data_IF_200463789821
#
_entry.id   IF_200463789821
#
_cell.length_a   1.000
_cell.length_b   1.000
_cell.length_c   1.000
_cell.angle_alpha   90.00
_cell.angle_beta   90.00
_cell.angle_gamma   90.00
#
_symmetry.space_group_name_H-M   'P 1'
#
loop_
_entity.id
_entity.type
_entity.pdbx_description
1 polymer ?
#
# COMPACT_ATOMS: atom_id res chain seq x y z
N UNK A 1 -68.56 -13.52 -4.99
CA UNK A 1 -67.30 -14.71 -4.78
C UNK A 1 -66.46 -13.62 -5.19
N UNK A 2 -65.73 -13.11 -4.48
CA UNK A 2 -64.46 -12.72 -4.66
C UNK A 2 -62.95 -13.41 -4.33
N UNK A 3 -62.32 -13.45 -5.57
CA UNK A 3 -61.37 -13.91 -5.54
C UNK A 3 -59.81 -12.86 -5.19
N UNK A 4 -59.63 -12.74 -4.42
CA UNK A 4 -57.97 -11.26 -4.37
C UNK A 4 -56.77 -12.79 -4.44
N UNK A 5 -56.41 -12.26 -5.51
CA UNK A 5 -55.15 -13.04 -5.97
C UNK A 5 -53.92 -12.49 -5.10
N UNK A 6 -53.42 -13.14 -4.38
CA UNK A 6 -52.16 -12.18 -3.32
C UNK A 6 -51.01 -12.28 -4.07
N UNK A 7 -50.49 -11.39 -4.89
CA UNK A 7 -49.40 -11.37 -5.24
C UNK A 7 -47.80 -11.43 -4.69
N UNK A 8 -47.34 -12.81 -4.43
CA UNK A 8 -46.00 -13.00 -3.06
C UNK A 8 -45.28 -12.24 -4.15
N UNK A 9 -44.79 -11.28 -3.81
CA UNK A 9 -43.63 -10.31 -4.25
C UNK A 9 -42.17 -11.18 -3.27
N UNK A 10 -41.98 -12.52 -3.96
CA UNK A 10 -40.89 -12.93 -3.74
C UNK A 10 -39.43 -11.95 -3.97
N UNK A 11 -38.78 -11.78 -2.97
CA UNK A 11 -37.72 -10.83 -2.45
C UNK A 11 -36.89 -11.68 -2.58
N UNK A 12 -35.83 -12.06 -3.75
CA UNK A 12 -34.53 -12.81 -3.73
C UNK A 12 -33.69 -12.36 -3.54
N UNK A 13 -33.14 -12.20 -1.87
CA UNK A 13 -31.78 -11.49 -1.76
C UNK A 13 -30.39 -12.07 -2.47
N UNK A 14 -30.27 -10.98 -3.38
CA UNK A 14 -28.97 -10.75 -4.16
C UNK A 14 -27.77 -11.12 -3.02
N UNK A 15 -27.72 -12.29 -2.98
CA UNK A 15 -26.21 -12.69 -2.43
C UNK A 15 -25.42 -12.25 -3.37
N UNK A 16 -24.93 -10.54 -3.49
CA UNK A 16 -23.84 -10.25 -4.12
C UNK A 16 -22.65 -10.90 -4.20
N UNK A 17 -22.43 -12.21 -5.12
CA UNK A 17 -20.81 -12.55 -5.15
C UNK A 17 -19.69 -11.90 -5.44
N UNK A 18 -19.23 -11.36 -4.34
CA UNK A 18 -17.64 -10.41 -4.32
C UNK A 18 -16.96 -11.17 -5.37
N UNK A 19 -16.32 -10.84 -6.79
CA UNK A 19 -15.89 -11.09 -7.95
C UNK A 19 -14.79 -11.16 -7.16
N UNK A 20 -13.73 -12.57 -7.80
CA UNK A 20 -12.19 -12.92 -6.97
C UNK A 20 -11.44 -11.23 -7.28
N UNK A 21 -11.57 -10.46 -8.65
CA UNK A 21 -10.87 -9.48 -8.34
C UNK A 21 -11.31 -7.77 -8.04
N UNK A 22 -12.79 -7.74 -7.18
CA UNK A 22 -12.68 -7.44 -6.08
C UNK A 22 -12.14 -7.96 -4.56
N UNK A 23 -12.26 -8.87 -4.57
CA UNK A 23 -11.59 -9.35 -3.02
C UNK A 23 -9.77 -8.83 -3.32
N UNK A 24 -9.37 -9.26 -4.31
CA UNK A 24 -8.31 -8.67 -4.47
C UNK A 24 -7.79 -7.10 -4.41
N UNK A 25 -8.57 -6.62 -4.59
CA UNK A 25 -8.82 -5.08 -4.94
C UNK A 25 -8.80 -4.54 -3.17
N UNK A 26 -9.95 -5.18 -3.20
CA UNK A 26 -10.19 -4.89 -1.25
C UNK A 26 -8.90 -5.12 -0.19
N UNK A 27 -8.32 -6.39 -0.74
CA UNK A 27 -7.26 -6.83 0.12
C UNK A 27 -5.72 -5.52 -0.13
N UNK A 28 -5.55 -5.37 -1.35
CA UNK A 28 -4.87 -3.85 -1.21
C UNK A 28 -5.30 -3.00 -0.91
N UNK A 29 -6.25 -2.43 -1.20
CA UNK A 29 -6.97 -1.23 -0.18
C UNK A 29 -7.00 -1.05 1.38
N UNK A 30 -7.14 -2.45 1.84
CA UNK A 30 -7.68 -3.16 3.27
C UNK A 30 -5.54 -2.73 4.14
N UNK A 31 -4.83 -3.10 3.06
CA UNK A 31 -3.33 -3.20 2.87
C UNK A 31 -3.16 -1.46 3.12
N UNK A 32 -3.19 -0.75 2.22
CA UNK A 32 -2.87 0.35 2.29
C UNK A 32 -3.36 1.52 3.01
N UNK A 33 -4.87 1.02 3.56
CA UNK A 33 -5.17 1.52 4.63
C UNK A 33 -4.53 1.92 6.06
N UNK A 34 -4.13 0.12 6.53
CA UNK A 34 -3.35 0.05 7.32
C UNK A 34 -1.98 0.39 7.21
N UNK A 35 -1.42 0.10 6.38
CA UNK A 35 0.28 0.52 6.50
C UNK A 35 1.00 1.92 6.04
N UNK A 36 -0.40 2.96 6.04
CA UNK A 36 0.01 4.26 5.37
C UNK A 36 -0.02 5.19 7.15
N UNK A 37 0.78 6.14 6.73
CA UNK A 37 1.01 7.08 7.69
C UNK A 37 2.31 7.59 8.14
N UNK A 38 2.84 7.60 9.27
CA UNK A 38 4.17 8.64 9.36
C UNK A 38 4.57 7.59 11.30
N UNK A 39 5.78 6.64 11.28
CA UNK A 39 5.59 5.82 12.24
C UNK A 39 7.24 6.25 12.73
N UNK A 40 7.93 5.69 14.03
CA UNK A 40 8.67 5.77 14.59
C UNK A 40 8.91 4.77 15.03
N UNK A 41 10.42 3.78 15.04
CA UNK A 41 11.22 3.22 15.51
C UNK A 41 12.07 4.08 17.18
N UNK A 42 11.20 2.59 18.30
CA UNK A 42 11.79 3.57 19.40
C UNK A 42 12.53 2.41 19.66
N UNK A 43 13.41 1.68 18.66
CA UNK A 43 14.90 1.00 18.82
C UNK A 43 16.09 2.00 18.45
N UNK A 44 15.70 2.59 17.07
CA UNK A 44 16.57 3.40 16.60
C UNK A 44 16.48 4.75 16.47
N UNK A 45 15.51 5.53 16.78
CA UNK A 45 14.60 6.83 16.39
C UNK A 45 14.74 6.68 15.05
N UNK A 46 14.82 6.04 13.87
CA UNK A 46 14.34 6.09 12.65
C UNK A 46 12.81 6.37 12.42
N UNK A 47 12.30 7.43 11.49
CA UNK A 47 11.20 7.72 10.93
C UNK A 47 10.70 6.92 9.56
N UNK A 48 9.14 6.83 9.64
CA UNK A 48 8.87 5.96 8.68
C UNK A 48 7.73 6.77 8.73
N UNK A 49 8.09 7.23 7.19
CA UNK A 49 6.53 7.70 6.00
C UNK A 49 5.93 6.43 5.00
N UNK A 50 4.64 6.19 4.96
CA UNK A 50 4.01 5.59 4.37
C UNK A 50 2.97 6.56 3.90
N UNK A 51 2.58 6.29 2.29
CA UNK A 51 1.73 7.12 1.66
C UNK A 51 0.71 5.89 0.24
N UNK A 52 0.02 5.95 0.24
CA UNK A 52 -0.43 5.67 -0.95
C UNK A 52 -0.78 6.39 -2.43
N UNK A 53 0.37 6.10 -3.44
CA UNK A 53 0.40 7.14 -4.43
C UNK A 53 -0.45 6.63 -5.90
N UNK A 54 -0.20 7.76 -6.76
CA UNK A 54 -0.94 6.77 -7.93
C UNK A 54 0.47 6.96 -9.22
N UNK A 55 1.44 6.01 -9.32
CA UNK A 55 2.42 5.81 -10.66
C UNK A 55 1.86 4.99 -11.38
N UNK A 56 0.83 5.43 -12.26
CA UNK A 56 -0.14 4.80 -13.45
C UNK A 56 0.95 3.98 -14.29
N UNK A 57 1.82 4.91 -14.87
CA UNK A 57 2.77 4.49 -16.08
C UNK A 57 3.76 3.56 -15.36
N UNK A 58 4.03 3.04 -14.19
CA UNK A 58 4.93 2.40 -12.98
C UNK A 58 4.47 1.04 -12.96
N UNK A 59 3.04 1.34 -12.42
CA UNK A 59 2.32 0.43 -11.39
C UNK A 59 1.06 0.57 -11.30
N UNK A 60 0.05 -0.42 -11.10
CA UNK A 60 -1.47 0.04 -11.13
C UNK A 60 -1.47 0.24 -9.32
N UNK A 61 -0.85 -0.38 -8.41
CA UNK A 61 -0.99 -0.55 -7.09
C UNK A 61 0.29 0.05 -6.18
N UNK A 62 0.22 1.01 -5.75
CA UNK A 62 1.60 1.91 -4.83
C UNK A 62 1.17 2.61 -3.51
N UNK A 63 2.76 2.30 -3.13
CA UNK A 63 2.96 2.84 -1.76
C UNK A 63 4.26 3.69 -1.94
N UNK A 64 4.17 5.38 -1.74
CA UNK A 64 5.39 5.71 -1.78
C UNK A 64 6.02 5.19 -0.17
N UNK A 65 7.49 4.87 0.17
CA UNK A 65 7.82 4.61 1.56
C UNK A 65 9.39 5.66 1.50
N UNK A 66 9.50 6.41 3.08
CA UNK A 66 10.38 7.49 3.07
C UNK A 66 11.05 6.74 4.48
N UNK A 67 11.82 6.56 4.44
CA UNK A 67 12.71 6.59 5.79
C UNK A 67 13.85 7.27 6.35
N UNK A 68 13.84 7.58 7.34
CA UNK A 68 15.15 8.87 7.93
C UNK A 68 16.10 8.06 8.88
N UNK A 69 16.94 7.96 8.83
CA UNK A 69 17.61 7.54 10.11
C UNK A 69 19.00 7.84 10.04
N UNK A 70 18.84 8.86 11.11
CA UNK A 70 20.71 9.78 11.06
C UNK A 70 20.17 11.51 9.75
N UNK A 71 21.13 11.26 9.51
CA UNK A 71 21.20 12.20 8.53
C UNK A 71 20.62 11.22 6.85
N UNK A 72 20.72 10.07 6.77
CA UNK A 72 20.00 9.55 5.26
C UNK A 72 18.63 9.00 5.60
N UNK A 73 18.07 9.42 4.17
CA UNK A 73 17.01 9.47 3.56
C UNK A 73 16.98 8.36 3.14
N UNK A 74 16.17 7.10 2.94
CA UNK A 74 15.95 6.19 2.05
C UNK A 74 14.71 6.43 1.64
N UNK A 75 14.23 6.89 0.02
CA UNK A 75 12.95 6.77 -0.39
C UNK A 75 12.84 5.72 -1.84
N UNK A 76 11.47 5.31 -1.26
CA UNK A 76 10.86 3.46 -2.53
C UNK A 76 9.51 3.67 -3.21
N UNK A 77 9.01 3.62 -4.46
CA UNK A 77 8.21 3.01 -4.44
C UNK A 77 7.79 1.80 -3.99
N UNK A 78 6.60 1.10 -3.80
CA UNK A 78 6.41 0.08 -3.23
C UNK A 78 5.18 -0.40 -4.36
N UNK A 79 5.82 -1.37 -5.09
CA UNK A 79 4.22 -2.05 -6.43
C UNK A 79 3.51 -2.99 -5.04
N UNK A 80 2.40 -3.06 -5.59
CA UNK A 80 1.52 -3.80 -4.49
C UNK A 80 0.89 -4.81 -5.08
N UNK A 81 1.34 -6.03 -5.11
CA UNK A 81 0.34 -7.13 -5.74
C UNK A 81 -0.08 -7.91 -4.97
N UNK A 82 -1.61 -8.28 -5.14
CA UNK A 82 -2.38 -9.30 -4.18
C UNK A 82 -2.25 -11.18 -5.06
N UNK A 83 -2.21 -11.82 -4.08
CA UNK A 83 -1.83 -13.65 -5.27
C UNK A 83 -3.75 -13.69 -5.05
N UNK A 84 -4.00 -14.79 -5.54
CA UNK A 84 -5.57 -15.16 -5.64
C UNK A 84 -6.10 -15.64 -3.90
N UNK A 85 -5.38 -15.82 -3.32
CA UNK A 85 -5.61 -16.19 -1.62
C UNK A 85 -5.37 -14.32 -1.24
N UNK A 86 -5.44 -13.06 -1.88
CA UNK A 86 -5.20 -12.07 -0.92
C UNK A 86 -3.77 -11.67 0.06
N UNK A 87 -2.97 -12.56 -0.37
CA UNK A 87 -1.66 -12.56 0.01
C UNK A 87 -0.83 -11.39 -0.67
N UNK A 88 -0.89 -10.28 0.64
CA UNK A 88 0.25 -9.24 -0.50
C UNK A 88 1.59 -9.04 -0.88
N UNK A 89 1.74 -8.91 -1.67
CA UNK A 89 3.39 -9.43 -2.37
C UNK A 89 4.28 -7.96 -2.74
N UNK A 90 5.18 -7.17 -2.02
CA UNK A 90 5.47 -5.60 -1.94
C UNK A 90 6.85 -5.87 -2.98
N UNK A 91 6.81 -5.45 -4.16
CA UNK A 91 8.24 -5.16 -4.80
C UNK A 91 8.65 -3.97 -4.72
N UNK A 92 10.06 -3.56 -4.11
CA UNK A 92 10.61 -2.49 -4.16
C UNK A 92 11.19 -1.71 -5.47
N UNK A 93 10.84 -0.33 -6.03
CA UNK A 93 11.22 -0.31 -6.89
C UNK A 93 12.61 1.46 -6.06
N UNK A 94 13.91 1.86 -6.93
CA UNK A 94 14.40 2.35 -6.37
C UNK A 94 14.46 3.93 -7.93
N UNK A 95 14.63 5.06 -7.50
CA UNK A 95 14.71 6.29 -8.71
C UNK A 95 16.48 5.44 -8.94
N UNK A 96 16.27 5.74 -10.79
CA UNK A 96 17.48 5.52 -11.61
C UNK A 96 18.52 6.84 -11.61
N UNK A 97 17.56 8.07 -11.06
CA UNK A 97 18.18 9.44 -10.72
C UNK A 97 17.78 10.02 -9.09
N UNK A 98 17.93 9.60 -8.23
CA UNK A 98 17.73 9.77 -7.04
C UNK A 98 17.43 11.59 -6.34
N UNK A 99 18.75 12.10 -6.92
CA UNK A 99 18.92 13.54 -7.29
C UNK A 99 18.03 14.33 -7.64
N UNK A 100 16.11 14.15 -8.76
CA UNK A 100 15.56 14.61 -9.63
C UNK A 100 14.23 14.35 -8.65
N UNK A 101 14.15 13.24 -7.52
CA UNK A 101 13.21 12.86 -7.18
C UNK A 101 12.91 13.43 -5.67
N UNK A 102 13.31 14.35 -5.53
CA UNK A 102 13.57 14.70 -4.12
C UNK A 102 11.99 15.57 -3.30
N UNK A 103 12.12 15.47 -2.45
CA UNK A 103 11.10 16.48 -1.78
C UNK A 103 9.77 15.89 -2.23
N UNK A 104 9.56 14.55 -2.40
CA UNK A 104 8.14 13.58 -2.80
C UNK A 104 7.33 13.29 -1.82
N UNK A 105 7.62 13.37 -0.39
CA UNK A 105 6.62 13.70 0.37
C UNK A 105 5.89 14.70 0.66
N UNK A 106 6.00 16.27 0.39
CA UNK A 106 5.70 17.78 0.38
C UNK A 106 5.38 17.50 -1.26
N UNK A 107 5.68 16.93 -1.94
CA UNK A 107 5.11 17.19 -3.49
C UNK A 107 4.92 16.30 -3.88
N UNK A 108 3.83 15.28 -3.25
CA UNK A 108 3.25 14.27 -3.69
C UNK A 108 2.80 13.65 -5.66
N UNK A 109 1.81 14.95 -6.01
CA UNK A 109 1.67 14.70 -7.29
C UNK A 109 3.07 14.50 -8.21
N UNK A 110 4.21 14.62 -7.92
CA UNK A 110 5.56 14.63 -8.50
C UNK A 110 5.54 13.07 -9.00
N UNK A 111 5.05 12.23 -8.25
CA UNK A 111 4.94 10.54 -8.62
C UNK A 111 4.46 10.70 -9.50
N UNK A 112 2.56 10.90 -9.99
CA UNK A 112 1.97 10.83 -10.98
C UNK A 112 2.39 10.85 -12.40
N UNK A 113 4.11 11.86 -12.28
CA UNK A 113 4.83 11.66 -13.95
C UNK A 113 5.47 11.10 -14.16
N UNK A 114 5.74 10.13 -12.94
CA UNK A 114 7.00 8.78 -13.07
C UNK A 114 6.63 8.14 -14.54
N UNK A 115 7.84 7.77 -15.17
CA UNK A 115 8.04 6.67 -16.26
C UNK A 115 8.86 5.67 -15.79
N UNK A 116 8.76 4.56 -16.47
CA UNK A 116 9.12 2.99 -16.49
C UNK A 116 10.95 3.50 -16.04
N UNK A 117 11.40 4.09 -16.99
CA UNK A 117 12.45 4.55 -17.55
C UNK A 117 13.52 5.41 -15.61
N UNK A 118 12.59 6.00 -15.16
CA UNK A 118 12.89 7.02 -14.07
C UNK A 118 12.95 6.09 -12.90
N UNK A 119 12.40 4.44 -12.71
CA UNK A 119 12.74 3.83 -11.99
C UNK A 119 13.76 2.33 -12.00
N UNK A 120 13.99 1.70 -11.38
CA UNK A 120 14.49 0.35 -11.46
C UNK A 120 14.35 -0.59 -10.23
N UNK A 121 14.16 -1.86 -10.40
CA UNK A 121 13.87 -2.79 -9.15
C UNK A 121 14.94 -2.83 -7.89
N UNK A 122 13.93 -2.93 -6.49
CA UNK A 122 15.12 -2.91 -5.61
C UNK A 122 14.85 -3.97 -4.82
N UNK A 123 14.56 -4.97 -5.30
CA UNK A 123 14.44 -6.68 -4.11
C UNK A 123 12.72 -6.09 -3.33
N UNK A 124 12.52 -6.97 -2.60
CA UNK A 124 10.93 -6.66 -2.01
C UNK A 124 11.29 -6.33 -0.72
N UNK A 125 10.25 -5.59 -0.40
CA UNK A 125 9.83 -5.01 1.18
C UNK A 125 9.06 -6.33 1.53
N UNK A 126 8.90 -5.93 3.52
CA UNK A 126 8.52 -6.88 4.07
C UNK A 126 7.58 -5.37 4.94
N UNK A 127 6.33 -5.32 4.92
CA UNK A 127 6.01 -4.36 5.61
C UNK A 127 4.04 -4.73 6.15
N UNK A 128 4.18 -5.43 7.94
CA UNK A 128 3.26 -6.04 8.38
C UNK A 128 2.92 -4.97 9.21
N UNK A 129 1.38 -4.61 9.10
CA UNK A 129 0.63 -3.48 10.05
C UNK A 129 -0.07 -4.67 11.07
N UNK A 130 -0.14 -3.99 12.32
CA UNK A 130 -0.73 -4.85 13.92
C UNK A 130 -2.25 -4.85 13.32
N UNK A 131 -2.49 -5.76 13.98
CA UNK A 131 -4.15 -5.70 14.22
C UNK A 131 -4.81 -4.19 14.61
N UNK A 132 -3.69 -3.78 15.33
CA UNK A 132 -4.56 -2.44 15.89
C UNK A 132 -4.53 -1.10 15.61
N UNK A 133 -3.49 -1.22 14.41
CA UNK A 133 -3.09 -0.16 13.43
C UNK A 133 -2.06 0.79 13.83
N UNK A 134 -1.81 0.53 15.46
CA UNK A 134 -0.96 1.62 15.91
C UNK A 134 0.65 1.42 15.68
N UNK A 135 0.93 0.22 15.02
CA UNK A 135 2.72 -0.15 14.70
C UNK A 135 2.55 -0.96 13.19
N UNK A 136 3.73 -1.49 13.11
CA UNK A 136 4.00 -2.20 11.83
C UNK A 136 5.25 -2.81 11.68
N UNK A 137 5.54 -3.61 11.47
CA UNK A 137 6.91 -4.20 10.80
C UNK A 137 7.47 -3.80 9.86
N UNK A 138 8.78 -3.01 9.50
CA UNK A 138 9.12 -3.10 8.24
C UNK A 138 10.62 -3.43 7.91
N UNK A 139 10.84 -3.93 6.54
CA UNK A 139 11.97 -4.01 5.81
C UNK A 139 12.07 -3.60 4.61
N UNK A 140 12.98 -3.40 3.81
CA UNK A 140 12.83 -3.13 2.74
C UNK A 140 14.56 -3.16 1.82
N UNK A 141 14.83 -3.88 0.95
CA UNK A 141 16.26 -3.82 0.09
C UNK A 141 16.92 -4.92 0.80
N UNK A 142 16.65 -4.97 1.75
CA UNK A 142 17.63 -6.51 2.25
C UNK A 142 18.00 -5.66 4.17
N UNK A 143 17.34 -4.60 4.54
CA UNK A 143 17.63 -4.26 5.75
C UNK A 143 16.90 -5.11 7.04
N UNK A 144 17.67 -5.39 7.90
CA UNK A 144 16.85 -5.62 9.22
C UNK A 144 15.39 -5.54 9.32
N UNK A 145 14.54 -6.26 10.04
CA UNK A 145 13.31 -6.15 10.07
C UNK A 145 13.18 -5.16 11.71
N UNK A 146 12.24 -4.13 11.32
CA UNK A 146 12.40 -3.49 12.38
C UNK A 146 10.94 -3.10 12.90
N UNK A 147 10.92 -2.60 14.28
CA UNK A 147 9.22 -2.66 14.65
C UNK A 147 9.10 -1.00 14.43
N UNK A 148 8.09 -0.19 14.29
CA UNK A 148 7.68 0.77 13.83
C UNK A 148 6.60 1.22 15.02
N UNK A 149 6.33 2.48 15.42
CA UNK A 149 4.94 2.66 16.12
C UNK A 149 4.70 4.17 15.42
N UNK A 150 2.92 3.84 15.67
CA UNK A 150 2.49 5.44 14.79
C UNK A 150 2.65 6.58 15.83
N UNK A 151 2.54 7.42 14.86
CA UNK A 151 3.14 8.88 15.84
C UNK A 151 1.91 9.33 15.95
#
# INVERSE_FOLDING_TARGET
MKYRLALALLILPLAACVTPEQKLKAAVEEFKQKASGQFVSETTGATLFIAPIRARMVTDEAIYVERHQGTGVMSRIVDIAADKDGNIRLTALTFTQEGQWRELRENPELLTALLPKDVRPAGTCTITPAEDNNSLTFSCGGSAVETFKRL
#
